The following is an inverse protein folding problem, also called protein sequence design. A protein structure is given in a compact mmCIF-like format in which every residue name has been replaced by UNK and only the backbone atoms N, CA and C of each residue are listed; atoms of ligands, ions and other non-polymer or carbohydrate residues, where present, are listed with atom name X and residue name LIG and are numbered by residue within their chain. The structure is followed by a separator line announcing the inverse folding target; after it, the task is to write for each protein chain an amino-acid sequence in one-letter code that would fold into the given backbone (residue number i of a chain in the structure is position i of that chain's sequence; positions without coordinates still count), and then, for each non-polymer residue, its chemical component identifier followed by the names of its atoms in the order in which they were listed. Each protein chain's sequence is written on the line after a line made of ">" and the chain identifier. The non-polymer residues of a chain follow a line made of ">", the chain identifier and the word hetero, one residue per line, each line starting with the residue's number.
data_IF_832109149525
#
_entry.id   IF_832109149525
#
_cell.length_a   1.000
_cell.length_b   1.000
_cell.length_c   1.000
_cell.angle_alpha   90.00
_cell.angle_beta   90.00
_cell.angle_gamma   90.00
#
_symmetry.space_group_name_H-M   'P 1'
#
loop_
_entity.id
_entity.type
_entity.pdbx_description
1 polymer ?
#
# COMPACT_ATOMS: atom_id res chain seq x y z
N UNK A 1 -13.81 10.06 -15.62
CA UNK A 1 -13.82 8.78 -16.20
C UNK A 1 -14.62 8.02 -17.17
N UNK A 2 -13.72 6.93 -18.03
CA UNK A 2 -14.30 6.78 -19.14
C UNK A 2 -16.13 6.01 -18.75
N UNK A 3 -16.82 5.95 -19.37
CA UNK A 3 -18.17 5.44 -19.36
C UNK A 3 -18.10 3.85 -18.44
N UNK A 4 -18.89 3.65 -17.78
CA UNK A 4 -18.99 2.37 -17.17
C UNK A 4 -17.37 2.11 -16.29
N UNK A 5 -16.93 2.73 -16.09
CA UNK A 5 -15.70 3.12 -14.91
C UNK A 5 -16.07 2.93 -13.79
N UNK A 6 -15.38 2.60 -12.50
CA UNK A 6 -15.72 3.09 -10.96
C UNK A 6 -14.44 3.62 -10.34
N UNK A 7 -15.04 4.25 -9.36
CA UNK A 7 -14.26 5.07 -8.77
C UNK A 7 -13.96 4.35 -7.17
N UNK A 8 -13.01 3.51 -7.11
CA UNK A 8 -12.50 2.93 -6.03
C UNK A 8 -11.79 3.40 -4.60
N UNK A 9 -12.26 4.23 -3.78
CA UNK A 9 -11.53 4.35 -2.26
C UNK A 9 -11.62 3.58 -1.02
N UNK A 10 -10.47 3.45 -0.37
CA UNK A 10 -9.68 2.67 0.49
C UNK A 10 -9.86 3.21 1.75
N UNK A 11 -9.73 4.63 1.60
CA UNK A 11 -9.36 5.68 2.84
C UNK A 11 -10.48 6.32 3.55
N UNK A 12 -11.79 6.30 2.97
CA UNK A 12 -12.59 6.93 3.33
C UNK A 12 -14.25 6.60 2.41
N UNK A 13 -15.12 6.72 2.88
CA UNK A 13 -16.50 6.94 2.36
C UNK A 13 -16.73 7.79 1.05
N UNK A 14 -17.20 7.61 -0.45
CA UNK A 14 -17.11 8.41 -1.15
C UNK A 14 -18.33 9.36 -0.77
N UNK A 15 -18.11 10.91 -1.00
CA UNK A 15 -19.32 12.04 -0.83
C UNK A 15 -19.90 12.25 -2.31
N UNK A 16 -18.91 11.77 -3.70
CA UNK A 16 -19.49 11.84 -4.99
C UNK A 16 -19.78 10.46 -5.88
N UNK A 17 -20.69 10.82 -6.45
CA UNK A 17 -21.54 9.91 -7.49
C UNK A 17 -20.71 10.21 -8.70
N UNK A 18 -19.59 9.90 -9.79
CA UNK A 18 -19.69 9.57 -10.68
C UNK A 18 -21.30 9.50 -11.78
N UNK A 19 -20.83 10.47 -12.97
CA UNK A 19 -22.35 10.70 -13.31
C UNK A 19 -22.25 9.47 -14.83
N UNK A 20 -21.23 8.53 -14.97
CA UNK A 20 -21.15 7.74 -15.99
C UNK A 20 -20.45 6.54 -15.27
N UNK A 21 -20.53 6.30 -13.78
CA UNK A 21 -19.83 5.29 -13.22
C UNK A 21 -20.05 4.66 -12.10
N UNK A 22 -19.47 3.68 -11.36
CA UNK A 22 -19.70 2.98 -9.83
C UNK A 22 -18.98 4.15 -8.98
N UNK A 23 -19.21 4.05 -7.71
CA UNK A 23 -18.60 4.52 -6.37
C UNK A 23 -19.00 3.65 -5.22
N UNK A 24 -17.67 3.44 -5.00
CA UNK A 24 -17.07 2.02 -4.01
C UNK A 24 -15.93 2.26 -2.78
N UNK A 25 -16.58 2.08 -1.83
CA UNK A 25 -15.91 2.14 -0.32
C UNK A 25 -15.48 0.89 -0.31
N UNK A 26 -14.60 0.57 -0.52
CA UNK A 26 -13.43 -0.91 0.11
C UNK A 26 -12.68 -0.56 1.43
N UNK A 27 -13.41 -1.48 2.42
CA UNK A 27 -12.29 -1.64 3.38
C UNK A 27 -11.93 -2.95 3.46
N UNK A 28 -10.53 -2.83 3.69
CA UNK A 28 -9.66 -4.33 2.97
C UNK A 28 -8.98 -4.35 4.54
N UNK A 29 -9.19 -6.16 4.37
CA UNK A 29 -9.65 -6.58 5.74
C UNK A 29 -8.08 -7.81 5.16
N UNK A 30 -7.08 -8.33 5.57
CA UNK A 30 -6.30 -9.11 5.68
C UNK A 30 -6.85 -10.12 5.51
N UNK A 31 -6.98 -11.01 3.91
CA UNK A 31 -7.26 -12.48 3.52
C UNK A 31 -6.28 -13.03 2.82
N UNK A 32 -5.50 -14.46 3.81
CA UNK A 32 -4.46 -15.59 3.58
C UNK A 32 -4.74 -15.52 2.10
N UNK A 33 -5.65 -15.98 1.92
CA UNK A 33 -5.29 -16.71 0.09
C UNK A 33 -5.03 -15.64 -0.50
N UNK A 34 -5.68 -14.36 -0.57
CA UNK A 34 -5.00 -13.05 -1.51
C UNK A 34 -3.38 -12.65 -1.09
N UNK A 35 -3.50 -12.65 0.27
CA UNK A 35 -1.73 -12.83 0.78
C UNK A 35 -0.97 -13.42 -0.20
N UNK A 36 -1.05 -14.88 -0.24
CA UNK A 36 -0.64 -15.71 -0.75
C UNK A 36 -0.21 -15.55 -2.31
N UNK A 37 -1.59 -14.83 -2.74
CA UNK A 37 -1.67 -14.49 -4.46
C UNK A 37 -0.61 -13.18 -4.09
N UNK A 38 -0.53 -12.20 -4.17
CA UNK A 38 0.44 -10.92 -3.79
C UNK A 38 2.12 -11.23 -3.89
N UNK A 39 2.20 -12.44 -2.78
CA UNK A 39 3.39 -12.99 -2.26
C UNK A 39 3.82 -13.91 -3.55
N UNK A 40 3.11 -14.30 -4.67
CA UNK A 40 3.44 -15.23 -5.29
C UNK A 40 4.33 -14.11 -6.26
N UNK A 41 3.08 -13.44 -6.59
CA UNK A 41 3.41 -11.77 -7.85
C UNK A 41 4.84 -11.22 -7.81
N UNK A 42 4.96 -10.88 -6.35
CA UNK A 42 5.99 -10.43 -5.38
C UNK A 42 7.45 -11.30 -6.02
N UNK A 43 7.27 -12.77 -5.76
CA UNK A 43 8.34 -13.54 -6.21
C UNK A 43 8.83 -13.62 -7.57
N UNK A 44 7.65 -13.66 -8.80
CA UNK A 44 7.65 -13.74 -9.82
C UNK A 44 8.00 -12.28 -10.17
N UNK A 45 8.36 -11.25 -9.88
CA UNK A 45 9.00 -10.04 -10.22
C UNK A 45 7.42 -9.01 -10.80
N UNK A 46 6.24 -9.92 -10.89
CA UNK A 46 5.27 -9.08 -11.32
C UNK A 46 4.33 -8.08 -10.55
N UNK A 47 5.00 -8.11 -9.68
CA UNK A 47 4.79 -6.61 -8.48
C UNK A 47 6.25 -6.54 -7.57
N UNK A 48 6.16 -5.33 -7.65
CA UNK A 48 7.66 -4.61 -6.64
C UNK A 48 6.60 -3.86 -5.67
N UNK A 49 7.09 -4.00 -4.21
CA UNK A 49 6.71 -2.73 -3.44
C UNK A 49 7.90 -1.58 -3.76
N UNK A 50 7.19 -0.47 -3.37
CA UNK A 50 7.84 0.54 -3.26
C UNK A 50 8.54 0.86 -2.37
N UNK A 51 9.67 0.68 -2.15
CA UNK A 51 10.59 0.56 -1.06
C UNK A 51 10.98 1.95 -1.00
N UNK A 52 10.68 2.44 0.04
CA UNK A 52 11.70 3.94 0.55
C UNK A 52 12.80 3.98 1.07
N UNK A 53 12.89 3.23 2.02
CA UNK A 53 14.14 2.84 2.65
C UNK A 53 14.19 1.74 3.80
N UNK A 54 14.97 1.09 4.37
CA UNK A 54 15.54 0.06 5.06
C UNK A 54 16.48 0.66 6.18
N UNK A 55 15.91 0.36 7.48
CA UNK A 55 16.69 0.79 8.49
C UNK A 55 16.15 -0.08 9.50
N UNK A 56 17.48 0.02 10.62
CA UNK A 56 17.57 -0.76 12.01
C UNK A 56 16.26 -0.15 13.03
N UNK A 57 16.23 -0.87 13.81
CA UNK A 57 14.71 -0.42 14.58
C UNK A 57 15.38 0.71 15.49
N UNK A 58 16.48 1.00 16.00
CA UNK A 58 16.79 2.24 16.61
C UNK A 58 16.71 3.73 15.53
N UNK A 59 16.65 3.68 14.34
CA UNK A 59 16.87 4.84 13.23
C UNK A 59 14.77 4.97 13.18
N UNK A 60 14.49 4.34 13.60
CA UNK A 60 12.98 4.02 13.22
C UNK A 60 12.26 5.53 13.49
N UNK A 61 12.43 5.83 14.22
CA UNK A 61 11.32 7.23 14.41
C UNK A 61 12.37 8.24 13.45
N UNK A 62 13.57 8.57 13.68
CA UNK A 62 14.15 9.11 12.38
C UNK A 62 13.39 8.80 10.94
N UNK A 63 13.01 7.84 10.16
CA UNK A 63 12.64 7.02 9.25
C UNK A 63 11.49 8.06 8.86
N UNK A 64 10.76 7.85 9.91
CA UNK A 64 9.22 8.30 10.02
C UNK A 64 9.46 10.16 10.00
N UNK A 65 10.11 11.23 10.03
CA UNK A 65 10.65 11.79 10.10
C UNK A 65 9.62 13.12 9.11
N UNK A 66 8.65 13.92 9.33
CA UNK A 66 7.87 14.40 7.83
C UNK A 66 8.99 15.43 6.98
N UNK A 67 10.11 15.85 7.24
CA UNK A 67 11.55 16.58 6.88
C UNK A 67 11.76 15.29 5.56
N UNK A 68 11.79 13.89 6.09
CA UNK A 68 12.20 12.92 5.09
C UNK A 68 11.66 12.36 4.14
N UNK A 69 9.97 13.29 4.19
CA UNK A 69 8.97 12.74 2.78
C UNK A 69 9.71 11.85 2.19
N UNK A 70 8.27 11.44 1.47
CA UNK A 70 8.32 10.66 -0.06
C UNK A 70 7.66 9.57 0.16
N UNK A 71 7.09 9.09 -1.00
CA UNK A 71 5.87 7.96 -1.65
C UNK A 71 6.98 6.74 -1.54
N UNK A 72 6.00 5.60 -1.11
CA UNK A 72 6.90 4.27 -0.85
C UNK A 72 6.57 4.00 0.65
N UNK A 73 7.20 2.44 0.81
CA UNK A 73 7.39 1.69 2.49
C UNK A 73 8.70 1.72 2.94
N UNK A 74 8.64 2.43 4.05
CA UNK A 74 9.71 2.22 5.13
C UNK A 74 9.85 0.65 5.63
N UNK A 75 10.83 -0.12 5.55
CA UNK A 75 11.02 -1.00 5.93
C UNK A 75 11.82 -0.99 7.44
N UNK A 76 11.45 -1.87 8.59
CA UNK A 76 12.51 -1.25 9.76
C UNK A 76 12.59 -3.20 9.93
N UNK A 77 13.92 -3.23 10.24
CA UNK A 77 14.43 -5.00 10.50
C UNK A 77 14.89 -4.56 11.88
N UNK A 78 14.88 -5.46 12.39
CA UNK A 78 13.81 -5.95 13.82
C UNK A 78 14.87 -6.66 14.82
N UNK A 79 15.65 -7.62 13.64
CA UNK A 79 16.45 -8.78 14.42
C UNK A 79 18.14 -8.62 13.34
N UNK A 80 18.87 -7.94 13.96
CA UNK A 80 20.77 -8.13 13.62
C UNK A 80 20.30 -9.26 12.43
N UNK A 81 21.27 -9.29 11.51
CA UNK A 81 21.51 -10.19 10.65
C UNK A 81 22.68 -10.81 11.10
N UNK A 82 22.15 -12.08 11.64
CA UNK A 82 23.28 -12.78 12.40
C UNK A 82 24.31 -13.56 10.83
#
# INVERSE_FOLDING_TARGET
>A
MRSGGALITIAEPLRVQPEHGGAVFFVVEPDRQTLTVLERRIRDGRLRPAIKTVCALGEAASAFDPARGGGGKTIITVADAG
#
